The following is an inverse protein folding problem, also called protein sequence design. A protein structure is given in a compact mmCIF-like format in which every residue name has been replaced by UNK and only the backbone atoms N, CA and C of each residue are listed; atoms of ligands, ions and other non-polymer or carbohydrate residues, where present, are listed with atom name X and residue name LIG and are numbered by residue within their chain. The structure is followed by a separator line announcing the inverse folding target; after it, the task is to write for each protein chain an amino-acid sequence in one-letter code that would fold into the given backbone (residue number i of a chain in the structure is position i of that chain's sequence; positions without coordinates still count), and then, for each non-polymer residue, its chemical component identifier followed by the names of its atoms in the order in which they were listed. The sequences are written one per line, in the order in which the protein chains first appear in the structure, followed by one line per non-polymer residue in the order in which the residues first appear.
data_IF_400327251377
#
_entry.id   IF_400327251377
#
_cell.length_a   1.000
_cell.length_b   1.000
_cell.length_c   1.000
_cell.angle_alpha   90.00
_cell.angle_beta   90.00
_cell.angle_gamma   90.00
#
_symmetry.space_group_name_H-M   'P 1'
#
loop_
_entity.id
_entity.type
_entity.pdbx_description
1 polymer ?
#
# COMPACT_ATOMS: atom_id res chain seq x y z
N UNK A 1 14.70 -0.97 7.25
CA UNK A 1 14.61 0.43 7.05
C UNK A 1 12.71 0.80 7.12
N UNK A 2 11.96 0.69 6.90
CA UNK A 2 10.66 0.82 7.56
C UNK A 2 10.29 0.84 8.68
N UNK A 3 11.24 -0.41 9.45
CA UNK A 3 10.97 -0.25 10.99
C UNK A 3 11.40 0.88 11.89
N UNK A 4 12.47 1.74 11.34
CA UNK A 4 13.47 2.51 11.80
C UNK A 4 12.83 3.88 11.52
N UNK A 5 11.52 4.14 11.04
CA UNK A 5 10.87 5.44 10.61
C UNK A 5 9.38 4.80 11.15
N UNK A 6 9.49 3.93 11.66
CA UNK A 6 7.93 3.62 11.93
C UNK A 6 6.74 3.48 10.96
N UNK A 7 7.59 3.07 9.74
CA UNK A 7 6.47 3.48 8.31
C UNK A 7 5.75 1.85 8.37
N UNK A 8 4.48 2.19 8.43
CA UNK A 8 3.41 0.70 8.36
C UNK A 8 3.74 0.30 6.90
N UNK A 9 3.71 -1.13 7.09
CA UNK A 9 4.05 -1.90 5.91
C UNK A 9 2.72 -2.98 5.56
N UNK A 10 1.87 -2.95 4.86
CA UNK A 10 0.79 -4.15 4.31
C UNK A 10 1.27 -5.00 3.08
N UNK A 11 0.76 -5.99 3.14
CA UNK A 11 0.54 -6.82 2.02
C UNK A 11 -0.40 -7.66 1.58
N UNK A 12 -0.76 -6.78 0.39
CA UNK A 12 -2.51 -6.68 -0.18
C UNK A 12 -2.36 -7.92 -1.27
N UNK A 13 -2.12 -7.31 -1.86
CA UNK A 13 -2.27 -8.28 -3.25
C UNK A 13 -0.56 -8.89 -3.96
N UNK A 14 -0.58 -9.54 -5.32
CA UNK A 14 0.39 -10.31 -5.82
C UNK A 14 0.92 -9.28 -7.16
N UNK A 15 2.11 -9.26 -7.31
CA UNK A 15 2.83 -8.28 -8.07
C UNK A 15 2.04 -7.54 -9.31
N UNK A 16 1.21 -8.75 -10.02
CA UNK A 16 0.77 -8.83 -11.33
C UNK A 16 -0.47 -7.37 -10.90
N UNK A 17 -1.46 -7.47 -10.05
CA UNK A 17 -2.55 -7.20 -9.40
C UNK A 17 -2.46 -6.00 -9.10
N UNK A 18 -1.12 -5.90 -8.36
CA UNK A 18 -0.62 -4.22 -8.03
C UNK A 18 0.06 -3.85 -9.21
N UNK A 19 0.48 -4.40 -10.05
CA UNK A 19 0.92 -3.65 -11.01
C UNK A 19 -0.49 -3.40 -11.90
N UNK A 20 -1.52 -4.05 -12.05
CA UNK A 20 -2.77 -3.48 -12.97
C UNK A 20 -3.35 -2.56 -12.38
N UNK A 21 -3.26 -2.28 -10.75
CA UNK A 21 -4.06 -1.72 -9.52
C UNK A 21 -3.34 -0.11 -10.05
N UNK A 22 -1.79 -0.09 -10.52
CA UNK A 22 -0.83 1.20 -10.53
C UNK A 22 -1.05 1.34 -12.15
N UNK A 23 -1.57 0.66 -12.99
CA UNK A 23 -1.45 0.95 -14.30
C UNK A 23 -0.26 0.51 -14.75
N UNK A 24 0.92 -0.66 -14.80
CA UNK A 24 1.71 -0.88 -15.08
C UNK A 24 1.89 -2.31 -14.92
N UNK A 25 2.26 -3.22 -15.77
CA UNK A 25 2.63 -4.29 -15.72
C UNK A 25 3.04 -5.26 -14.96
N UNK A 26 3.84 -4.94 -14.20
CA UNK A 26 4.18 -5.63 -12.89
C UNK A 26 4.62 -4.46 -11.39
N UNK A 27 4.30 -4.36 -10.24
CA UNK A 27 4.84 -3.67 -9.30
C UNK A 27 4.64 -4.39 -8.35
N UNK A 28 5.92 -4.56 -7.11
CA UNK A 28 6.28 -5.35 -6.04
C UNK A 28 5.91 -4.45 -4.74
N UNK A 29 6.01 -3.77 -4.85
CA UNK A 29 5.82 -2.33 -4.28
C UNK A 29 5.40 -0.85 -4.14
N UNK A 30 4.29 -0.08 -3.37
CA UNK A 30 3.93 1.34 -3.50
C UNK A 30 4.23 1.38 -2.27
N UNK A 31 4.66 2.58 -2.20
CA UNK A 31 5.33 3.99 -1.49
C UNK A 31 4.34 5.14 -1.51
N UNK A 32 3.61 5.28 -0.77
CA UNK A 32 2.50 6.53 -0.70
C UNK A 32 3.07 7.54 0.46
N UNK A 33 3.42 8.69 -0.53
CA UNK A 33 4.02 9.94 0.01
C UNK A 33 3.17 11.27 0.75
N UNK A 34 2.05 10.97 -0.04
CA UNK A 34 0.71 11.90 0.41
C UNK A 34 0.04 11.30 1.90
N UNK A 35 0.06 12.43 2.97
CA UNK A 35 -0.32 11.81 4.38
C UNK A 35 -1.35 11.78 4.47
N UNK A 36 -2.61 12.53 3.36
CA UNK A 36 -3.88 12.22 3.22
C UNK A 36 -4.25 11.32 2.86
N UNK A 37 -3.17 10.93 1.57
CA UNK A 37 -3.60 9.38 1.22
C UNK A 37 -3.73 8.51 1.78
N UNK A 38 -2.28 8.20 2.46
CA UNK A 38 -2.02 7.29 3.36
C UNK A 38 -3.02 6.94 4.47
N UNK A 39 -3.58 8.17 5.29
CA UNK A 39 -4.24 8.26 5.96
C UNK A 39 -6.10 7.36 5.43
N UNK A 40 -6.53 7.67 4.52
CA UNK A 40 -7.37 7.66 3.82
C UNK A 40 -7.33 5.76 3.18
N UNK A 41 -5.96 5.41 2.69
CA UNK A 41 -5.64 4.42 2.66
C UNK A 41 -5.68 3.43 4.17
N UNK A 42 -5.29 3.77 4.90
CA UNK A 42 -4.90 3.10 6.23
C UNK A 42 -6.33 2.71 6.86
N UNK A 43 -7.53 3.76 6.69
CA UNK A 43 -8.89 3.48 6.98
C UNK A 43 -9.76 2.46 6.40
N UNK A 44 -9.53 2.40 4.86
CA UNK A 44 -9.80 1.78 3.92
C UNK A 44 -9.40 -0.08 4.37
N UNK A 45 -7.97 0.03 4.54
CA UNK A 45 -7.64 -1.31 4.70
C UNK A 45 -8.11 -1.75 6.34
N UNK A 46 -8.30 -0.99 6.97
CA UNK A 46 -8.62 -1.13 8.35
C UNK A 46 -10.26 -1.91 8.43
N UNK A 47 -10.99 -1.91 7.36
CA UNK A 47 -12.28 -1.92 7.19
C UNK A 47 -12.65 -3.10 6.84
N UNK A 48 -11.33 -3.53 5.62
CA UNK A 48 -11.19 -4.96 4.91
C UNK A 48 -10.70 -6.61 5.89
N UNK A 49 -9.94 -5.74 7.07
CA UNK A 49 -9.18 -6.56 8.02
C UNK A 49 -10.30 -7.19 8.50
N UNK A 50 -11.59 -6.57 9.05
CA UNK A 50 -12.73 -6.89 9.64
C UNK A 50 -14.11 -8.07 9.00
#
# INVERSE_FOLDING_TARGET
MCEFYEVPVYFLADKEELGKFCGKEFRASLAVQDENFAKAMLKELEKMEQ
#
